data_IF_935137704303
#
_entry.id   IF_935137704303
#
_cell.length_a   1.000
_cell.length_b   1.000
_cell.length_c   1.000
_cell.angle_alpha   90.00
_cell.angle_beta   90.00
_cell.angle_gamma   90.00
#
_symmetry.space_group_name_H-M   'P 1'
#
loop_
_entity.id
_entity.type
_entity.pdbx_description
1 polymer ?
#
# COMPACT_ATOMS: atom_id res chain seq x y z
N UNK A 1 -45.19 16.50 -50.06
CA UNK A 1 -44.82 15.14 -49.54
C UNK A 1 -43.24 15.17 -49.21
N UNK A 2 -42.69 16.15 -49.13
CA UNK A 2 -41.36 16.89 -48.62
C UNK A 2 -41.58 17.16 -47.06
N UNK A 3 -41.86 17.47 -46.66
CA UNK A 3 -42.54 17.73 -44.97
C UNK A 3 -42.14 16.84 -43.72
N UNK A 4 -42.86 15.59 -44.67
CA UNK A 4 -42.85 14.84 -43.51
C UNK A 4 -41.33 14.10 -43.41
N UNK A 5 -40.32 13.81 -44.57
CA UNK A 5 -39.27 13.62 -44.14
C UNK A 5 -37.93 14.38 -43.42
N UNK A 6 -38.13 15.67 -43.02
CA UNK A 6 -37.36 16.84 -42.13
C UNK A 6 -37.69 16.16 -40.90
N UNK A 7 -39.09 15.63 -40.65
CA UNK A 7 -39.10 15.49 -39.09
C UNK A 7 -38.87 14.09 -38.43
N UNK A 8 -38.58 12.89 -39.77
CA UNK A 8 -37.83 11.90 -39.41
C UNK A 8 -36.26 12.04 -39.33
N UNK A 9 -35.93 12.70 -40.06
CA UNK A 9 -34.41 13.09 -40.04
C UNK A 9 -33.97 13.84 -38.44
N UNK A 10 -34.70 14.96 -38.35
CA UNK A 10 -34.54 15.45 -36.56
C UNK A 10 -34.81 14.48 -35.62
N UNK A 11 -35.20 13.54 -35.81
CA UNK A 11 -36.17 12.21 -34.64
C UNK A 11 -34.78 11.87 -34.60
N UNK A 12 -34.02 11.35 -36.10
CA UNK A 12 -33.27 10.31 -35.94
C UNK A 12 -31.61 11.05 -35.21
N UNK A 13 -31.39 12.63 -35.52
CA UNK A 13 -30.47 12.95 -35.00
C UNK A 13 -30.56 12.81 -33.50
N UNK A 14 -31.49 13.29 -32.32
CA UNK A 14 -32.20 13.55 -31.66
C UNK A 14 -31.86 11.94 -30.66
N UNK A 15 -31.92 11.02 -31.71
CA UNK A 15 -31.85 9.57 -30.92
C UNK A 15 -30.49 9.39 -30.66
N UNK A 16 -29.62 9.52 -31.36
CA UNK A 16 -28.55 9.57 -31.39
C UNK A 16 -27.77 10.08 -30.49
N UNK A 17 -27.88 11.49 -30.90
CA UNK A 17 -26.93 12.29 -29.24
C UNK A 17 -27.65 11.90 -27.66
N UNK A 18 -29.22 11.50 -27.34
CA UNK A 18 -29.37 10.81 -26.27
C UNK A 18 -28.23 9.12 -25.83
N UNK A 19 -28.76 8.88 -27.19
CA UNK A 19 -27.55 7.35 -26.90
C UNK A 19 -26.12 7.73 -26.84
N UNK A 20 -25.45 8.58 -27.20
CA UNK A 20 -24.07 8.92 -27.54
C UNK A 20 -23.74 9.84 -25.85
N UNK A 21 -24.92 10.37 -25.25
CA UNK A 21 -24.93 10.83 -23.46
C UNK A 21 -25.14 9.71 -22.57
N UNK A 22 -25.54 8.49 -23.55
CA UNK A 22 -25.73 7.41 -22.43
C UNK A 22 -24.37 6.33 -22.48
N UNK A 23 -23.59 6.67 -23.26
CA UNK A 23 -22.52 5.96 -23.48
C UNK A 23 -21.36 6.63 -22.82
N UNK A 24 -21.46 8.33 -23.05
CA UNK A 24 -20.38 8.88 -22.15
C UNK A 24 -20.76 9.87 -21.73
N UNK A 25 -21.72 10.27 -21.11
CA UNK A 25 -22.34 11.35 -20.23
C UNK A 25 -23.43 11.05 -19.12
N UNK A 26 -22.27 10.57 -17.83
CA UNK A 26 -23.85 9.95 -17.01
C UNK A 26 -22.31 10.31 -15.66
N UNK A 27 -22.55 11.11 -15.46
CA UNK A 27 -21.94 11.77 -13.83
C UNK A 27 -21.42 10.27 -12.69
N UNK A 28 -20.52 10.69 -12.14
CA UNK A 28 -20.33 10.50 -11.09
C UNK A 28 -21.17 10.23 -10.00
N UNK A 29 -21.23 9.03 -9.18
CA UNK A 29 -22.03 8.47 -9.21
C UNK A 29 -21.37 7.65 -8.31
N UNK A 30 -20.99 7.32 -6.77
CA UNK A 30 -20.80 6.96 -5.45
C UNK A 30 -19.56 6.28 -5.97
N UNK A 31 -18.23 6.32 -5.69
CA UNK A 31 -17.80 5.30 -5.04
C UNK A 31 -18.65 4.49 -3.82
N UNK A 32 -19.10 3.10 -4.38
CA UNK A 32 -19.45 2.44 -3.27
C UNK A 32 -18.23 2.52 -2.15
N UNK A 33 -19.07 2.56 -1.04
CA UNK A 33 -18.45 2.26 0.32
C UNK A 33 -18.46 0.91 0.00
N UNK A 34 -17.56 0.18 -0.96
CA UNK A 34 -17.46 -1.10 -0.81
C UNK A 34 -17.11 -1.92 0.29
N UNK A 35 -17.98 -2.90 0.61
CA UNK A 35 -18.30 -3.19 2.01
C UNK A 35 -17.56 -4.52 2.51
N UNK A 36 -16.29 -3.81 2.49
CA UNK A 36 -15.02 -4.30 3.24
C UNK A 36 -15.65 -4.26 4.70
N UNK A 37 -16.38 -5.16 5.37
CA UNK A 37 -16.54 -5.70 6.67
C UNK A 37 -15.05 -6.44 6.87
N UNK A 38 -14.17 -6.18 7.40
CA UNK A 38 -13.08 -6.82 8.30
C UNK A 38 -13.94 -8.05 9.15
N UNK A 39 -14.19 -9.02 8.63
CA UNK A 39 -14.65 -10.64 9.70
C UNK A 39 -13.34 -10.27 10.67
N UNK A 40 -12.82 -9.62 11.37
CA UNK A 40 -12.51 -9.78 12.37
C UNK A 40 -13.19 -10.96 13.17
N UNK A 41 -12.39 -11.81 12.77
CA UNK A 41 -13.10 -13.01 13.39
C UNK A 41 -12.55 -13.84 15.05
N UNK A 42 -12.80 -13.43 16.02
CA UNK A 42 -12.29 -13.61 17.41
C UNK A 42 -11.68 -12.21 18.46
N UNK A 43 -12.97 -11.67 18.99
CA UNK A 43 -12.72 -10.80 19.81
C UNK A 43 -11.99 -11.77 21.36
N UNK A 44 -10.49 -10.50 21.77
CA UNK A 44 -10.35 -10.80 23.33
C UNK A 44 -10.65 -9.82 23.94
N UNK A 45 -11.57 -9.56 24.44
CA UNK A 45 -11.85 -8.88 25.61
C UNK A 45 -11.19 -9.02 26.69
N UNK A 46 -10.12 -7.98 26.87
CA UNK A 46 -9.31 -7.96 28.38
C UNK A 46 -9.66 -7.20 29.03
N UNK A 47 -10.44 -7.52 30.13
CA UNK A 47 -10.97 -6.24 31.46
C UNK A 47 -9.97 -6.30 31.99
N UNK A 48 -10.43 -4.48 31.87
CA UNK A 48 -9.56 -3.09 32.68
C UNK A 48 -9.35 -3.80 34.17
N UNK A 49 -7.98 -3.08 34.99
CA UNK A 49 -7.73 -2.10 35.69
C UNK A 49 -7.40 -1.00 35.67
N UNK A 50 -8.37 -0.33 35.93
CA UNK A 50 -8.32 1.42 36.12
C UNK A 50 -7.06 1.32 37.18
N UNK A 51 -5.88 1.86 36.81
CA UNK A 51 -4.69 2.77 37.78
C UNK A 51 -4.50 3.85 36.68
N UNK A 52 -4.83 5.07 37.17
CA UNK A 52 -3.80 6.18 36.78
C UNK A 52 -2.13 5.71 37.30
N UNK A 53 -1.20 5.98 36.47
CA UNK A 53 0.30 6.60 36.72
C UNK A 53 1.01 6.58 35.07
N UNK A 54 0.93 7.43 34.35
CA UNK A 54 2.02 8.43 33.81
C UNK A 54 2.98 8.02 34.73
N UNK A 55 4.71 7.67 33.96
CA UNK A 55 5.53 7.67 34.44
C UNK A 55 5.91 6.39 35.04
N UNK A 56 6.96 5.63 35.12
CA UNK A 56 7.84 4.63 35.29
C UNK A 56 7.38 3.15 35.57
N UNK A 57 8.02 2.20 34.91
CA UNK A 57 8.89 0.88 35.19
C UNK A 57 9.86 0.83 33.82
N UNK A 58 10.75 1.22 32.99
CA UNK A 58 11.96 0.65 32.95
C UNK A 58 12.06 -0.41 34.19
N UNK A 59 11.85 -1.75 34.39
CA UNK A 59 12.52 -2.28 35.18
C UNK A 59 13.29 -3.40 34.55
N UNK A 60 14.55 -3.39 34.50
CA UNK A 60 15.70 -4.29 34.05
C UNK A 60 15.99 -5.37 35.05
N UNK A 61 15.23 -6.19 35.20
CA UNK A 61 15.81 -7.30 36.18
C UNK A 61 15.80 -8.59 35.43
N UNK A 62 16.22 -9.27 34.58
CA UNK A 62 15.99 -10.65 33.89
C UNK A 62 16.09 -11.39 34.90
N UNK A 63 14.94 -12.25 35.29
CA UNK A 63 14.32 -13.22 35.71
C UNK A 63 14.07 -14.59 34.65
N UNK A 64 15.39 -15.38 33.95
CA UNK A 64 15.12 -16.41 33.65
C UNK A 64 14.04 -17.38 34.02
N UNK A 65 12.68 -17.42 33.72
CA UNK A 65 11.89 -18.69 34.16
C UNK A 65 10.87 -18.58 32.69
N UNK A 66 10.36 -19.80 32.26
CA UNK A 66 9.48 -19.97 31.26
C UNK A 66 7.80 -19.08 31.60
N UNK A 67 7.97 -18.00 31.84
CA UNK A 67 7.19 -17.09 32.12
C UNK A 67 7.43 -16.10 30.82
N UNK A 68 5.60 -16.46 29.96
CA UNK A 68 5.86 -14.98 28.84
C UNK A 68 5.66 -13.67 29.69
N UNK A 69 6.46 -12.94 28.44
CA UNK A 69 6.83 -11.41 28.55
C UNK A 69 5.79 -11.11 29.37
N UNK A 70 5.12 -10.05 30.15
CA UNK A 70 4.54 -9.54 30.59
C UNK A 70 4.23 -8.07 29.38
N UNK A 71 2.90 -7.98 29.87
CA UNK A 71 2.33 -6.83 28.84
C UNK A 71 2.35 -5.77 29.05
N UNK A 72 2.73 -4.64 28.15
CA UNK A 72 3.04 -3.52 28.31
C UNK A 72 3.16 -2.82 27.01
N UNK A 73 3.03 -1.22 26.65
CA UNK A 73 2.94 -0.55 26.05
C UNK A 73 3.90 -0.79 24.77
N UNK A 74 5.21 -1.40 24.97
CA UNK A 74 5.90 -1.79 24.28
C UNK A 74 6.02 -2.99 23.65
N UNK A 75 5.35 -3.68 23.91
CA UNK A 75 5.29 -5.32 23.22
C UNK A 75 3.78 -5.68 22.82
N UNK A 76 3.07 -5.13 23.04
CA UNK A 76 1.23 -5.10 22.77
C UNK A 76 0.63 -3.61 22.38
N UNK A 77 0.16 -4.37 21.10
CA UNK A 77 0.14 -2.77 20.38
C UNK A 77 -0.86 -3.25 19.22
N UNK A 78 -1.55 -2.04 19.00
CA UNK A 78 -2.36 -2.44 17.57
C UNK A 78 -2.11 -1.18 16.69
N UNK A 79 -2.10 -1.46 15.34
CA UNK A 79 -1.66 -0.43 14.17
C UNK A 79 -2.33 -0.57 13.03
N UNK A 80 -2.97 0.19 12.68
CA UNK A 80 -3.69 0.16 11.13
C UNK A 80 -3.65 1.33 10.38
N UNK A 81 -3.59 1.34 9.03
CA UNK A 81 -3.75 2.56 8.27
C UNK A 81 -3.58 2.56 7.00
N UNK A 82 -3.47 3.77 6.18
CA UNK A 82 -3.45 3.48 4.62
C UNK A 82 -2.33 3.57 3.87
N UNK A 83 -2.30 2.61 2.92
CA UNK A 83 -1.16 2.36 2.28
C UNK A 83 -1.33 3.26 0.86
N UNK A 84 -0.74 4.40 0.76
CA UNK A 84 -1.17 5.30 -0.16
C UNK A 84 0.56 5.86 -0.95
N UNK A 85 1.17 5.05 -1.85
CA UNK A 85 2.19 5.80 -2.27
C UNK A 85 2.12 5.45 -3.87
N UNK A 86 3.22 6.64 -4.80
CA UNK A 86 3.07 6.86 -6.18
C UNK A 86 4.92 6.43 -6.12
N UNK A 87 4.54 5.04 -7.16
CA UNK A 87 5.99 4.49 -7.30
C UNK A 87 6.62 4.68 -8.72
N UNK A 88 7.43 5.28 -9.26
CA UNK A 88 8.28 5.71 -10.01
C UNK A 88 9.35 4.33 -10.41
N UNK A 89 9.59 4.21 -12.20
CA UNK A 89 10.48 3.45 -12.41
C UNK A 89 11.55 4.21 -12.41
N UNK A 90 12.82 3.39 -12.14
CA UNK A 90 14.19 3.60 -11.24
C UNK A 90 14.56 4.55 -13.48
N UNK A 91 14.38 5.34 -13.60
CA UNK A 91 15.09 5.98 -14.67
C UNK A 91 16.67 6.51 -14.75
N UNK A 92 17.66 5.53 -14.91
CA UNK A 92 19.07 5.99 -14.79
C UNK A 92 19.44 7.05 -16.07
N UNK A 93 18.54 7.44 -16.98
CA UNK A 93 18.45 8.40 -17.95
C UNK A 93 17.94 9.95 -17.72
N UNK A 94 17.39 9.90 -15.95
CA UNK A 94 17.56 11.60 -16.09
C UNK A 94 18.82 11.75 -15.55
N UNK A 95 19.89 10.98 -15.33
CA UNK A 95 21.18 11.34 -14.63
C UNK A 95 21.98 11.85 -15.59
N UNK A 96 21.64 11.94 -16.56
CA UNK A 96 22.56 12.22 -18.08
C UNK A 96 22.39 14.09 -17.64
N UNK A 97 23.12 15.23 -17.10
CA UNK A 97 22.98 16.44 -17.71
C UNK A 97 22.67 16.54 -19.08
N UNK A 98 21.74 17.06 -19.60
CA UNK A 98 21.77 17.87 -20.86
C UNK A 98 22.69 18.68 -21.31
N UNK A 99 23.76 18.13 -21.42
CA UNK A 99 24.66 18.86 -21.61
C UNK A 99 24.37 19.09 -23.40
N UNK A 100 24.00 20.81 -23.33
CA UNK A 100 23.41 21.43 -24.20
C UNK A 100 24.68 21.79 -25.52
N UNK A 101 25.50 19.94 -26.41
CA UNK A 101 25.54 20.34 -27.65
C UNK A 101 24.40 20.49 -28.67
N UNK A 102 23.77 22.12 -28.84
CA UNK A 102 23.24 22.06 -29.99
C UNK A 102 24.16 21.35 -31.04
N UNK A 103 23.38 19.97 -31.12
CA UNK A 103 23.36 19.21 -32.50
C UNK A 103 22.10 19.37 -33.31
N UNK A 104 22.22 20.35 -34.16
CA UNK A 104 21.40 20.58 -35.50
C UNK A 104 20.25 18.95 -35.53
N UNK A 105 18.98 18.80 -35.47
CA UNK A 105 18.49 17.89 -36.60
C UNK A 105 18.97 17.49 -37.76
N UNK A 106 20.14 17.31 -38.30
CA UNK A 106 20.03 16.99 -39.38
C UNK A 106 19.11 15.41 -40.47
N UNK A 107 18.03 15.78 -40.36
CA UNK A 107 17.30 14.71 -41.27
C UNK A 107 18.31 14.11 -42.61
N UNK A 108 19.33 13.32 -42.29
CA UNK A 108 20.25 12.76 -43.54
C UNK A 108 19.35 11.06 -43.37
N UNK A 109 18.33 10.75 -44.66
CA UNK A 109 18.20 9.90 -45.63
C UNK A 109 19.62 8.35 -45.62
N UNK A 110 19.75 7.66 -44.44
CA UNK A 110 20.87 6.83 -44.16
C UNK A 110 19.84 5.71 -43.90
N UNK A 111 20.15 4.42 -44.45
CA UNK A 111 19.28 3.22 -44.25
C UNK A 111 20.48 2.22 -43.67
N UNK A 112 19.51 2.28 -42.38
CA UNK A 112 20.53 0.60 -42.02
C UNK A 112 21.44 0.81 -40.53
N UNK A 113 20.01 1.10 -39.55
CA UNK A 113 20.19 0.34 -37.99
C UNK A 113 19.35 0.39 -37.23
N UNK A 114 18.15 -0.34 -37.45
CA UNK A 114 16.69 -0.50 -36.96
C UNK A 114 16.99 -1.29 -35.57
N UNK A 115 17.76 -0.56 -34.21
CA UNK A 115 17.82 -0.30 -33.09
C UNK A 115 17.30 0.56 -32.37
N UNK A 116 16.00 1.33 -32.65
CA UNK A 116 15.46 1.89 -31.90
C UNK A 116 15.26 0.95 -31.07
N UNK A 117 15.72 0.96 -29.50
CA UNK A 117 15.07 0.80 -28.53
C UNK A 117 14.15 1.71 -27.66
N UNK A 118 12.72 2.01 -28.77
CA UNK A 118 11.82 1.94 -27.77
C UNK A 118 11.77 1.99 -26.44
N UNK A 119 12.25 2.77 -26.10
CA UNK A 119 12.01 2.77 -24.41
C UNK A 119 10.66 2.98 -24.27
N UNK A 120 10.51 1.46 -23.71
CA UNK A 120 8.51 1.64 -23.53
C UNK A 120 8.72 2.67 -22.13
N UNK A 121 8.27 3.18 -22.20
CA UNK A 121 7.46 4.31 -21.24
C UNK A 121 6.74 3.39 -19.95
N UNK A 122 7.57 2.99 -18.80
CA UNK A 122 7.21 2.69 -17.88
C UNK A 122 6.29 3.92 -17.02
N UNK A 123 4.63 3.98 -17.21
CA UNK A 123 3.94 4.81 -16.41
C UNK A 123 4.86 4.68 -14.32
N UNK A 124 4.56 5.91 -14.29
CA UNK A 124 3.73 5.58 -12.56
C UNK A 124 3.53 4.82 -12.02
N UNK A 125 3.00 4.36 -10.71
CA UNK A 125 2.23 3.50 -10.73
C UNK A 125 1.97 4.18 -9.01
N UNK A 126 0.32 3.83 -9.14
CA UNK A 126 -0.46 4.61 -7.71
C UNK A 126 -0.56 2.97 -6.92
N UNK A 127 0.14 2.97 -5.32
CA UNK A 127 -0.78 2.16 -4.41
C UNK A 127 -1.75 2.84 -3.77
N UNK A 128 -2.98 2.17 -3.42
CA UNK A 128 -3.89 2.65 -2.59
C UNK A 128 -4.63 1.18 -2.27
N UNK A 129 -4.32 1.25 -0.36
CA UNK A 129 -4.86 0.29 -0.05
C UNK A 129 -4.97 0.63 1.72
N UNK A 130 -5.03 -0.77 2.90
CA UNK A 130 -5.08 -0.70 3.75
C UNK A 130 -4.18 -1.76 4.34
N UNK A 131 -3.84 -1.50 5.58
CA UNK A 131 -2.96 -2.65 6.65
C UNK A 131 -3.34 -2.37 7.97
N UNK A 132 -3.26 -3.59 8.83
CA UNK A 132 -3.10 -4.24 9.77
C UNK A 132 -1.84 -4.73 10.64
N UNK A 133 -1.61 -4.57 11.78
CA UNK A 133 -0.78 -5.18 12.62
C UNK A 133 -1.19 -5.05 13.51
N UNK A 134 -1.22 -6.57 14.62
CA UNK A 134 -1.56 -6.67 15.84
C UNK A 134 -0.28 -7.25 16.57
N UNK A 135 0.43 -6.90 17.24
CA UNK A 135 1.31 -7.08 18.10
C UNK A 135 1.22 -7.75 20.12
N UNK A 136 1.44 -8.85 20.09
CA UNK A 136 0.80 -9.19 21.65
C UNK A 136 2.54 -9.96 22.36
N UNK A 137 2.10 -9.47 23.52
CA UNK A 137 3.57 -9.91 24.04
C UNK A 137 4.99 -10.01 23.43
N UNK A 138 5.39 -9.28 22.56
CA UNK A 138 6.12 -9.30 21.49
C UNK A 138 6.49 -10.15 20.06
N UNK A 139 5.33 -10.59 19.87
CA UNK A 139 4.73 -11.38 18.67
C UNK A 139 3.71 -10.79 18.20
N UNK A 140 4.26 -10.61 16.61
CA UNK A 140 3.13 -10.53 15.89
C UNK A 140 1.80 -11.33 15.29
N UNK A 141 1.07 -11.10 16.06
CA UNK A 141 -0.50 -12.14 16.16
C UNK A 141 -1.09 -12.22 14.49
N UNK A 142 -0.60 -10.81 14.19
CA UNK A 142 -1.70 -10.82 13.09
C UNK A 142 -0.86 -10.04 12.22
N UNK A 143 -0.56 -9.63 10.94
CA UNK A 143 -0.54 -8.80 10.12
C UNK A 143 -1.15 -8.34 8.52
N UNK A 144 -1.27 -7.78 8.16
CA UNK A 144 -2.34 -8.26 7.11
C UNK A 144 -2.27 -6.73 6.34
N UNK A 145 -1.95 -7.03 4.23
CA UNK A 145 -2.36 -5.49 3.62
C UNK A 145 -3.06 -5.74 2.43
N UNK A 146 -3.81 -4.77 1.66
CA UNK A 146 -4.71 -5.17 1.01
C UNK A 146 -4.73 -3.88 0.41
N UNK A 147 -3.83 -4.40 -1.17
CA UNK A 147 -3.87 -3.10 -1.99
C UNK A 147 -4.15 -2.99 -3.16
N UNK A 148 -4.59 -2.14 -4.26
CA UNK A 148 -4.64 -1.52 -6.02
C UNK A 148 -3.22 -1.25 -6.15
N UNK A 149 -2.73 -1.55 -6.96
CA UNK A 149 -1.43 -0.83 -7.91
C UNK A 149 -2.34 -0.50 -8.75
N UNK A 150 -2.09 0.52 -9.69
CA UNK A 150 -2.52 0.88 -10.68
C UNK A 150 -1.71 1.76 -11.72
N UNK A 151 -1.98 2.00 -12.67
CA UNK A 151 -0.80 2.85 -13.65
C UNK A 151 -1.01 3.81 -13.64
N UNK A 152 -0.46 4.80 -13.82
CA UNK A 152 -0.77 6.25 -13.78
C UNK A 152 -2.06 6.77 -15.49
N UNK A 153 -1.76 5.88 -16.25
CA UNK A 153 -2.16 5.86 -17.57
C UNK A 153 -3.99 5.24 -17.14
N UNK A 154 -4.41 4.42 -16.32
CA UNK A 154 -5.51 3.97 -15.83
C UNK A 154 -5.37 2.82 -16.50
N UNK A 155 -4.71 1.75 -17.59
CA UNK A 155 -5.04 0.66 -18.00
C UNK A 155 -4.21 -0.34 -17.21
N UNK A 156 -3.25 -0.10 -16.42
CA UNK A 156 -3.05 -1.48 -15.84
C UNK A 156 -3.45 -1.38 -14.27
N UNK A 157 -4.36 -2.43 -13.81
CA UNK A 157 -4.37 -2.90 -12.62
C UNK A 157 -4.81 -4.18 -11.99
N UNK A 158 -3.86 -4.21 -11.06
CA UNK A 158 -3.55 -5.16 -10.10
C UNK A 158 -4.27 -5.10 -8.33
N UNK A 159 -4.63 -6.29 -7.57
CA UNK A 159 -4.68 -5.76 -6.53
C UNK A 159 -4.38 -7.34 -5.74
N UNK A 160 -3.35 -6.82 -4.54
CA UNK A 160 -2.25 -7.33 -3.63
C UNK A 160 -3.13 -7.49 -2.44
N UNK A 161 -2.70 -8.96 -1.99
CA UNK A 161 -2.80 -9.09 -0.62
C UNK A 161 -1.42 -9.56 0.05
N UNK A 162 -1.26 -9.09 1.08
CA UNK A 162 -0.13 -9.40 1.89
C UNK A 162 -0.80 -10.04 3.21
N UNK A 163 -0.59 -11.42 3.54
CA UNK A 163 -1.18 -12.82 4.14
C UNK A 163 -0.81 -13.62 5.08
N UNK A 164 -0.78 -14.26 6.09
CA UNK A 164 -0.59 -15.43 6.36
C UNK A 164 1.05 -15.14 6.85
N UNK A 165 1.30 -13.81 7.69
CA UNK A 165 2.43 -13.16 8.17
C UNK A 165 3.19 -14.19 9.48
N UNK A 166 4.32 -14.79 9.77
CA UNK A 166 4.83 -15.46 10.38
C UNK A 166 6.31 -15.12 10.55
N UNK A 167 6.29 -14.91 12.22
CA UNK A 167 7.36 -14.55 12.46
C UNK A 167 8.54 -15.15 12.57
N UNK A 168 9.46 -14.27 12.41
CA UNK A 168 11.14 -14.45 12.42
C UNK A 168 11.10 -14.11 14.16
N UNK A 169 12.23 -15.42 14.60
CA UNK A 169 12.30 -15.35 16.48
C UNK A 169 13.00 -14.00 16.73
N UNK A 170 12.67 -12.94 16.64
CA UNK A 170 12.82 -11.66 17.52
C UNK A 170 11.62 -11.56 17.47
N UNK A 171 11.97 -10.95 19.34
CA UNK A 171 10.67 -9.94 19.80
C UNK A 171 10.80 -8.55 18.85
N UNK A 172 9.44 -8.05 18.86
CA UNK A 172 9.53 -6.64 18.97
C UNK A 172 8.93 -5.94 20.31
N UNK A 173 9.94 -4.83 20.33
CA UNK A 173 9.79 -4.04 21.08
C UNK A 173 9.88 -2.31 20.81
N UNK A 174 8.70 -2.01 20.66
CA UNK A 174 8.01 -0.70 20.22
C UNK A 174 8.86 0.36 20.98
N UNK A 175 9.26 1.18 20.21
CA UNK A 175 9.76 2.21 20.52
C UNK A 175 9.11 3.60 20.11
N UNK A 176 8.37 4.29 20.55
CA UNK A 176 7.71 5.07 20.17
C UNK A 176 8.27 6.72 19.57
N UNK A 177 9.58 6.82 19.27
CA UNK A 177 10.37 7.61 19.54
C UNK A 177 11.24 7.70 18.53
N UNK A 178 11.01 6.11 18.22
CA UNK A 178 12.41 5.51 17.18
C UNK A 178 11.65 4.67 15.68
N UNK A 179 12.61 4.26 15.16
CA UNK A 179 11.98 3.04 14.24
C UNK A 179 11.72 2.12 15.05
N UNK A 180 10.63 1.24 14.95
CA UNK A 180 10.46 -0.32 15.17
C UNK A 180 10.74 -1.00 13.76
N UNK A 181 11.42 -1.95 13.72
CA UNK A 181 11.67 -2.98 12.64
C UNK A 181 10.40 -4.42 13.20
N UNK A 182 10.32 -4.73 12.47
CA UNK A 182 9.80 -6.20 12.52
C UNK A 182 9.80 -7.12 11.56
N UNK A 183 10.71 -8.55 11.37
CA UNK A 183 11.16 -9.26 10.87
C UNK A 183 10.23 -10.20 10.39
N UNK A 184 10.02 -10.84 9.39
CA UNK A 184 9.05 -12.38 9.20
C UNK A 184 8.69 -13.26 7.91
N UNK A 185 7.75 -13.77 7.50
CA UNK A 185 7.55 -14.41 6.61
C UNK A 185 6.13 -13.92 5.72
N UNK A 186 6.01 -14.04 4.55
CA UNK A 186 4.29 -13.78 4.36
C UNK A 186 4.08 -14.60 2.91
N UNK A 187 2.77 -14.38 2.76
CA UNK A 187 2.32 -15.18 1.72
C UNK A 187 2.01 -13.61 0.85
N UNK A 188 1.60 -13.69 -0.49
CA UNK A 188 1.19 -13.04 -1.51
C UNK A 188 0.88 -13.04 -2.83
N UNK A 189 -0.87 -12.66 -2.70
CA UNK A 189 -1.91 -12.82 -3.67
C UNK A 189 -1.74 -11.76 -4.40
N UNK A 190 -1.65 -11.98 -5.85
CA UNK A 190 -2.12 -11.29 -7.20
C UNK A 190 -3.39 -11.60 -7.62
N UNK A 191 -4.15 -10.89 -7.43
CA UNK A 191 -5.67 -10.69 -8.48
C UNK A 191 -6.57 -12.15 -7.82
N UNK A 192 -6.44 -12.53 -6.37
CA UNK A 192 -7.23 -13.64 -5.23
C UNK A 192 -6.40 -15.00 -6.37
N UNK A 193 -5.05 -15.17 -6.67
CA UNK A 193 -4.14 -15.93 -6.81
C UNK A 193 -2.84 -16.12 -5.69
N UNK A 194 -2.81 -16.89 -5.39
CA UNK A 194 -1.29 -17.49 -4.55
C UNK A 194 -0.18 -17.19 -5.63
N UNK A 195 0.31 -15.57 -5.00
CA UNK A 195 1.43 -15.66 -6.25
C UNK A 195 2.87 -16.44 -5.95
N UNK A 196 3.48 -15.91 -4.39
CA UNK A 196 4.29 -16.87 -3.89
C UNK A 196 4.29 -16.82 -2.33
N UNK A 197 4.56 -18.09 -1.51
CA UNK A 197 4.40 -18.32 -0.08
C UNK A 197 5.78 -18.08 0.83
N UNK A 198 5.88 -17.74 1.93
CA UNK A 198 6.70 -17.85 2.80
C UNK A 198 7.86 -16.60 2.31
N UNK A 199 7.71 -15.73 1.64
CA UNK A 199 8.44 -14.45 0.79
C UNK A 199 9.21 -13.78 2.41
N UNK A 200 10.49 -13.45 2.78
CA UNK A 200 11.10 -12.59 3.39
C UNK A 200 10.31 -11.23 3.81
N UNK A 201 9.55 -10.62 5.14
CA UNK A 201 9.28 -9.57 4.57
C UNK A 201 9.69 -8.72 6.07
N UNK A 202 10.36 -7.62 5.79
CA UNK A 202 10.86 -6.53 6.78
C UNK A 202 9.98 -5.46 6.16
N UNK A 203 8.95 -5.08 8.14
CA UNK A 203 7.89 -4.19 8.01
C UNK A 203 8.70 -3.17 9.30
N UNK A 204 8.41 -1.70 8.65
CA UNK A 204 9.31 -0.88 9.73
C UNK A 204 8.09 0.26 9.87
N UNK A 205 8.03 0.66 11.27
CA UNK A 205 7.18 1.14 11.76
C UNK A 205 8.35 2.35 12.03
N UNK A 206 8.08 3.76 11.50
CA UNK A 206 8.68 4.75 11.70
C UNK A 206 8.03 5.53 12.78
N UNK A 207 8.98 5.74 13.87
CA UNK A 207 7.63 6.78 14.96
C UNK A 207 6.32 6.61 15.00
N UNK A 208 5.92 5.39 15.00
CA UNK A 208 4.34 5.30 15.22
C UNK A 208 3.27 5.89 14.04
N UNK A 209 3.89 7.19 12.92
CA UNK A 209 3.48 7.50 11.92
C UNK A 209 3.24 7.16 10.76
N UNK A 210 4.47 6.55 10.39
CA UNK A 210 4.44 5.88 8.98
C UNK A 210 4.81 4.73 8.72
N UNK A 211 4.49 3.63 8.10
CA UNK A 211 4.86 2.15 8.15
C UNK A 211 5.77 2.06 6.55
N UNK A 212 6.91 1.11 6.53
CA UNK A 212 7.50 0.90 5.16
C UNK A 212 7.22 -0.04 5.30
N UNK A 213 7.14 -1.15 4.10
CA UNK A 213 7.13 -2.55 3.92
C UNK A 213 8.04 -3.17 2.64
N UNK A 214 8.80 -3.59 2.98
CA UNK A 214 10.07 -3.90 1.87
C UNK A 214 9.57 -5.83 1.99
N UNK A 215 9.85 -6.39 0.71
CA UNK A 215 9.57 -7.85 0.49
C UNK A 215 10.46 -7.97 -0.80
N UNK A 216 11.42 -9.05 0.36
CA UNK A 216 12.19 -9.94 -0.79
C UNK A 216 11.72 -10.75 -1.61
N UNK A 217 11.48 -10.04 -2.56
CA UNK A 217 11.06 -11.23 -4.20
C UNK A 217 11.40 -9.94 -4.78
N UNK A 218 12.48 -10.79 -6.09
CA UNK A 218 12.69 -9.85 -7.26
C UNK A 218 11.39 -9.90 -8.24
N UNK A 219 10.82 -10.66 -8.72
CA UNK A 219 9.61 -10.47 -9.40
C UNK A 219 8.53 -9.15 -8.84
N UNK A 220 8.48 -9.20 -7.47
CA UNK A 220 7.26 -8.60 -6.61
C UNK A 220 8.24 -6.83 -6.95
N UNK A 221 9.62 -7.13 -6.92
CA UNK A 221 10.18 -5.83 -6.89
C UNK A 221 10.23 -5.50 -7.98
N UNK A 222 10.35 -5.77 -9.26
CA UNK A 222 10.39 -5.28 -10.44
C UNK A 222 8.69 -4.76 -10.82
N UNK A 223 7.33 -5.53 -10.20
CA UNK A 223 6.31 -5.17 -10.10
C UNK A 223 6.29 -3.61 -9.61
N UNK A 224 6.81 -3.14 -8.35
CA UNK A 224 6.73 -2.24 -7.64
C UNK A 224 7.59 -0.71 -7.91
N UNK A 225 8.88 -1.36 -8.97
CA UNK A 225 10.06 -0.37 -9.93
C UNK A 225 10.80 -0.48 -8.85
N UNK A 226 11.08 -1.63 -8.01
CA UNK A 226 12.15 -1.58 -6.69
C UNK A 226 11.77 -0.28 -5.43
N UNK A 227 10.58 0.11 -5.27
CA UNK A 227 10.52 0.77 -4.24
C UNK A 227 9.72 -0.27 -3.01
N UNK A 228 9.69 0.21 -2.25
CA UNK A 228 9.22 -0.05 -0.57
C UNK A 228 7.36 0.52 -0.86
N UNK A 229 6.62 -0.66 -0.16
CA UNK A 229 5.37 0.22 -0.28
C UNK A 229 5.57 0.98 1.29
N UNK A 230 4.74 1.76 0.84
CA UNK A 230 4.49 3.09 1.89
C UNK A 230 3.41 3.17 2.17
N UNK A 231 2.78 3.60 3.54
CA UNK A 231 2.09 4.39 4.16
C UNK A 231 1.79 5.54 5.09
N UNK A 232 0.80 6.03 5.55
CA UNK A 232 0.78 6.42 7.42
C UNK A 232 0.22 5.37 8.01
N UNK A 233 0.01 5.69 9.33
CA UNK A 233 -0.97 4.98 10.43
C UNK A 233 -1.54 5.99 10.53
N UNK A 234 -2.99 5.44 10.54
CA UNK A 234 -4.39 5.91 10.79
C UNK A 234 -4.71 6.02 12.51
N UNK A 235 -4.16 4.94 12.70
CA UNK A 235 -4.86 4.39 14.57
C UNK A 235 -3.93 3.39 14.83
N UNK A 236 -3.03 4.13 16.22
CA UNK A 236 -2.43 3.55 16.80
C UNK A 236 -3.20 2.86 18.62
N UNK A 237 -3.22 1.85 18.75
CA UNK A 237 -3.89 1.59 20.04
C UNK A 237 -2.77 0.86 21.19
N UNK A 238 -2.28 0.99 22.46
CA UNK A 238 -1.87 0.49 23.43
C UNK A 238 -2.60 -0.68 23.80
N UNK A 239 -1.62 -1.80 24.37
CA UNK A 239 -2.35 -2.77 25.17
C UNK A 239 -3.79 -2.42 25.98
N UNK A 240 -3.73 -1.36 26.60
CA UNK A 240 -5.27 -0.92 27.02
C UNK A 240 -6.11 -0.72 26.44
N UNK A 241 -5.75 -0.43 24.77
CA UNK A 241 -6.86 -0.56 23.89
C UNK A 241 -6.94 1.44 24.10
N UNK A 242 -6.09 2.07 24.67
CA UNK A 242 -5.98 3.36 24.94
C UNK A 242 -5.51 3.99 23.29
N UNK A 243 -5.95 4.75 22.70
CA UNK A 243 -5.38 5.38 21.26
C UNK A 243 -4.22 6.58 21.73
N UNK A 244 -3.24 6.21 21.26
CA UNK A 244 -1.82 6.85 21.02
C UNK A 244 -1.76 8.25 20.14
N UNK A 245 -2.26 9.70 20.35
CA UNK A 245 -2.39 10.80 18.98
C UNK A 245 -0.98 10.04 18.75
N UNK A 246 -0.65 10.42 17.07
CA UNK A 246 0.31 10.88 16.46
C UNK A 246 0.35 12.19 16.35
N UNK A 247 1.44 12.34 17.31
CA UNK A 247 1.82 14.16 17.13
C UNK A 247 2.27 14.39 15.87
N UNK A 248 1.51 15.21 15.00
CA UNK A 248 2.18 16.07 13.93
C UNK A 248 3.23 16.71 14.29
N UNK A 249 4.58 16.84 14.31
CA UNK A 249 5.96 17.94 14.39
C UNK A 249 5.90 18.11 13.14
#
# INVERSE_FOLDING_TARGET
MVKFSLILFIFILSSSSLLVYYIFGGDYSDVSLDKYQFYSKNYFMIYGLSSNNFALSINTETKIGDTLPEINSSNTFFAKGLLSSVLFPYYDILKHPINNSSDSFNFDNSKNDNNIKTTLYEFPKLISGNWILNVTRGTVINFQGVFKLVTTDGLEKQFIEIIDFQNKNTSVILNPYLNTTINGYVDIKIDDQLFESKLPVEIKLNKINTIEISIDEKRLNDLLYNNPIQGIVDSFKNFKNDEILILDN
#
